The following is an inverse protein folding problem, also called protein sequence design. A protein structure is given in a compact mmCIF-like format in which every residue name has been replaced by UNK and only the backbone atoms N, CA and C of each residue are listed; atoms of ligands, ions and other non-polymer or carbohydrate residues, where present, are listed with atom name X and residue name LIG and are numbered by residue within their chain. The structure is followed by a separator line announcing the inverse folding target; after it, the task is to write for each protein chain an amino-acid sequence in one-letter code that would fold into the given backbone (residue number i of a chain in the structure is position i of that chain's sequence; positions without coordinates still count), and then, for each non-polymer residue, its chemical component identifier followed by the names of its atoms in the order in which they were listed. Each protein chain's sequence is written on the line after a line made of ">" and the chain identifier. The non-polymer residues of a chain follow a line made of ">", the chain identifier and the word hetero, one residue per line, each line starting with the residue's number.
data_IF_679026429888
#
_entry.id   IF_679026429888
#
_cell.length_a   1.000
_cell.length_b   1.000
_cell.length_c   1.000
_cell.angle_alpha   90.00
_cell.angle_beta   90.00
_cell.angle_gamma   90.00
#
_symmetry.space_group_name_H-M   'P 1'
#
loop_
_entity.id
_entity.type
_entity.pdbx_description
1 polymer ?
#
# COMPACT_ATOMS: atom_id res chain seq x y z
N UNK A 1 -26.03 -15.60 -19.05
CA UNK A 1 -25.15 -15.01 -19.43
C UNK A 1 -23.95 -14.50 -18.38
N UNK A 2 -22.94 -14.68 -18.84
CA UNK A 2 -22.16 -13.77 -17.44
C UNK A 2 -22.39 -12.37 -17.72
N UNK A 3 -22.24 -12.04 -16.57
CA UNK A 3 -22.07 -10.65 -16.42
C UNK A 3 -20.36 -10.06 -17.01
N UNK A 4 -20.22 -9.34 -17.36
CA UNK A 4 -18.91 -8.71 -18.24
C UNK A 4 -18.82 -7.86 -17.15
N UNK A 5 -18.32 -8.18 -16.10
CA UNK A 5 -17.29 -6.86 -14.97
C UNK A 5 -16.99 -6.05 -16.09
N UNK A 6 -17.58 -4.76 -15.79
CA UNK A 6 -16.70 -3.91 -16.67
C UNK A 6 -15.61 -3.15 -16.37
N UNK A 7 -14.67 -2.85 -16.48
CA UNK A 7 -13.69 -2.38 -16.12
C UNK A 7 -13.77 -0.67 -15.23
N UNK A 8 -13.29 -0.91 -13.95
CA UNK A 8 -13.29 0.41 -12.79
C UNK A 8 -11.84 0.56 -12.09
N UNK A 9 -11.64 1.99 -11.86
CA UNK A 9 -10.65 2.54 -11.25
C UNK A 9 -9.94 1.88 -10.06
N UNK A 10 -8.93 1.77 -9.67
CA UNK A 10 -8.70 1.33 -8.44
C UNK A 10 -9.54 1.57 -7.26
N UNK A 11 -9.50 0.76 -6.26
CA UNK A 11 -9.76 1.38 -4.87
C UNK A 11 -9.13 0.47 -3.86
N UNK A 12 -8.82 1.19 -3.03
CA UNK A 12 -8.02 0.52 -1.84
C UNK A 12 -9.32 0.03 -0.72
N UNK A 13 -8.90 -1.17 -0.56
CA UNK A 13 -10.00 -2.26 0.45
C UNK A 13 -9.16 -2.72 1.81
N UNK A 14 -8.08 -2.59 1.86
CA UNK A 14 -6.97 -2.73 2.75
C UNK A 14 -6.22 -1.95 2.53
N UNK A 15 -5.90 -0.62 3.72
CA UNK A 15 -5.61 0.64 4.03
C UNK A 15 -3.92 -0.31 5.06
N UNK A 16 -2.78 -0.37 4.81
CA UNK A 16 -1.62 -0.82 6.03
C UNK A 16 -1.77 0.25 7.26
N UNK A 17 -1.32 -0.92 8.14
CA UNK A 17 -1.71 -0.38 9.88
C UNK A 17 -0.39 0.13 9.99
N UNK A 18 0.04 1.31 11.20
CA UNK A 18 1.26 1.24 11.94
C UNK A 18 1.58 0.07 12.78
N UNK A 19 2.69 -0.36 12.34
CA UNK A 19 3.65 -1.00 13.28
C UNK A 19 4.79 -1.04 13.92
N UNK A 20 5.03 -1.46 14.80
CA UNK A 20 6.37 -1.43 15.80
C UNK A 20 6.68 -3.05 15.82
N UNK A 21 8.36 -3.19 15.62
CA UNK A 21 8.54 -4.21 15.33
C UNK A 21 10.07 -4.42 15.80
N UNK A 22 10.45 -5.51 15.84
CA UNK A 22 12.11 -5.28 16.87
C UNK A 22 12.86 -5.56 15.79
N UNK A 23 14.26 -4.75 16.49
CA UNK A 23 14.82 -4.71 15.18
C UNK A 23 15.58 -6.22 14.31
N UNK A 24 15.65 -6.13 13.26
CA UNK A 24 16.26 -7.82 12.64
C UNK A 24 14.95 -8.75 12.84
N UNK A 25 13.91 -8.71 13.34
CA UNK A 25 12.41 -9.25 12.89
C UNK A 25 11.63 -8.87 11.80
N UNK A 26 11.17 -10.08 10.82
CA UNK A 26 10.36 -9.32 9.38
C UNK A 26 9.25 -8.67 9.80
N UNK A 27 9.16 -7.82 9.06
CA UNK A 27 8.11 -6.84 9.05
C UNK A 27 7.08 -6.59 7.79
N UNK A 28 5.33 -6.28 8.09
CA UNK A 28 4.87 -6.51 6.46
C UNK A 28 3.60 -5.59 7.13
N UNK A 29 4.19 -4.82 5.99
CA UNK A 29 2.71 -3.53 5.44
C UNK A 29 1.85 -4.26 4.66
N UNK A 30 0.59 -4.02 5.19
CA UNK A 30 -0.45 -5.04 4.13
C UNK A 30 -1.02 -3.81 3.33
N UNK A 31 -2.02 -4.08 1.98
CA UNK A 31 -2.09 -3.47 1.13
C UNK A 31 -2.99 -4.44 0.16
N UNK A 32 -3.98 -3.89 -0.24
CA UNK A 32 -5.16 -5.01 -0.87
C UNK A 32 -5.87 -3.84 -2.06
N UNK A 33 -5.58 -4.18 -3.05
CA UNK A 33 -6.77 -3.01 -3.93
C UNK A 33 -7.73 -3.48 -5.00
N UNK A 34 -8.79 -3.60 -5.17
CA UNK A 34 -9.77 -3.48 -6.01
C UNK A 34 -9.73 -2.87 -7.30
N UNK A 35 -9.90 -3.18 -8.14
CA UNK A 35 -9.92 -2.62 -9.41
C UNK A 35 -9.92 -3.89 -10.76
N UNK A 36 -10.36 -2.66 -12.01
CA UNK A 36 -10.06 -4.12 -13.01
C UNK A 36 -10.01 -2.86 -14.43
N UNK A 37 -9.03 -3.72 -15.01
CA UNK A 37 -8.01 -4.06 -14.72
C UNK A 37 -7.57 -4.03 -13.26
N UNK A 38 -6.79 -6.02 -12.86
CA UNK A 38 -6.29 -5.36 -11.94
C UNK A 38 -5.23 -4.45 -11.54
N UNK A 39 -5.44 -3.59 -10.38
CA UNK A 39 -4.07 -2.98 -10.00
C UNK A 39 -2.94 -3.19 -9.79
N UNK A 40 -1.61 -2.67 -10.79
CA UNK A 40 -0.66 -3.00 -9.48
C UNK A 40 -0.15 -1.95 -8.74
N UNK A 41 0.41 -2.46 -7.52
CA UNK A 41 0.62 -1.78 -6.20
C UNK A 41 1.99 -1.41 -6.28
N UNK A 42 2.74 -0.27 -5.60
CA UNK A 42 3.59 0.26 -5.64
C UNK A 42 3.73 1.20 -4.03
N UNK A 43 4.95 0.95 -3.60
CA UNK A 43 4.79 1.55 -2.15
C UNK A 43 5.77 2.81 -2.04
N UNK A 44 5.60 3.28 -1.13
CA UNK A 44 6.19 5.31 -1.28
C UNK A 44 6.59 5.35 0.68
N UNK A 45 7.39 5.63 0.57
CA UNK A 45 7.94 5.71 1.77
C UNK A 45 8.11 7.57 1.78
N UNK A 46 6.86 8.13 2.13
CA UNK A 46 6.67 9.49 2.59
C UNK A 46 7.29 10.45 3.60
N UNK A 47 8.10 9.82 4.38
CA UNK A 47 8.69 10.36 5.57
C UNK A 47 9.42 9.36 6.19
N UNK A 48 10.62 9.62 6.63
CA UNK A 48 11.40 8.77 6.76
C UNK A 48 13.13 9.74 7.08
N UNK A 49 13.89 8.66 8.20
CA UNK A 49 15.26 9.31 8.52
C UNK A 49 15.93 8.25 7.74
N UNK A 50 17.20 9.06 6.98
CA UNK A 50 18.21 8.05 5.98
C UNK A 50 19.03 7.39 6.57
N UNK A 51 19.41 7.15 8.41
CA UNK A 51 20.23 6.99 9.15
C UNK A 51 18.88 5.39 9.65
N UNK A 52 17.96 5.43 9.21
CA UNK A 52 16.80 4.21 9.68
C UNK A 52 16.34 4.01 8.67
N UNK A 53 16.51 3.13 7.16
CA UNK A 53 15.75 2.86 6.16
C UNK A 53 14.78 2.34 6.32
N UNK A 54 14.55 1.35 7.12
CA UNK A 54 13.23 0.83 7.29
C UNK A 54 12.02 1.62 7.76
N UNK A 55 12.39 2.29 8.78
CA UNK A 55 11.37 3.61 9.61
C UNK A 55 10.99 4.65 8.77
N UNK A 56 10.08 4.43 9.28
CA UNK A 56 9.26 6.27 8.63
C UNK A 56 7.19 5.82 8.03
N UNK A 57 6.74 6.77 7.85
CA UNK A 57 5.56 6.82 7.18
C UNK A 57 5.62 5.99 5.80
N UNK A 58 4.50 4.86 5.16
CA UNK A 58 4.77 4.30 4.18
C UNK A 58 3.17 4.85 3.58
N UNK A 59 2.97 4.72 2.54
CA UNK A 59 1.92 4.63 1.62
C UNK A 59 1.97 3.49 0.60
N UNK A 60 0.90 3.05 0.46
CA UNK A 60 0.51 1.78 -0.93
C UNK A 60 -0.41 2.97 -2.11
N UNK A 61 -0.13 2.35 -3.57
CA UNK A 61 -0.69 3.58 -4.77
C UNK A 61 -0.90 2.23 -5.52
N UNK A 62 -2.33 2.27 -5.71
CA UNK A 62 -2.29 1.24 -6.82
C UNK A 62 -3.19 1.73 -7.93
N UNK A 63 -2.85 1.36 -9.21
CA UNK A 63 -2.95 2.11 -10.77
C UNK A 63 -3.39 1.02 -11.41
N UNK A 64 -4.34 1.32 -12.37
CA UNK A 64 -4.90 0.72 -13.54
C UNK A 64 -5.28 1.78 -14.64
N UNK A 65 -4.85 1.09 -16.10
CA UNK A 65 -5.40 2.51 -16.99
C UNK A 65 -6.21 3.69 -17.05
N UNK A 66 -7.55 3.29 -16.03
CA UNK A 66 -8.92 3.96 -15.50
C UNK A 66 -7.83 5.18 -14.52
N UNK A 67 -7.15 5.00 -13.64
CA UNK A 67 -6.87 5.82 -12.60
C UNK A 67 -5.70 5.23 -11.58
N UNK A 68 -6.00 5.67 -10.21
CA UNK A 68 -4.93 5.26 -9.27
C UNK A 68 -5.69 5.42 -7.66
N UNK A 69 -5.32 5.20 -6.86
CA UNK A 69 -5.98 4.89 -5.73
C UNK A 69 -4.69 5.05 -4.49
N UNK A 70 -4.09 6.10 -3.70
CA UNK A 70 -3.81 6.04 -2.38
C UNK A 70 -4.53 5.52 -1.41
N UNK A 71 -3.36 4.92 -0.68
CA UNK A 71 -3.60 4.62 0.60
C UNK A 71 -3.81 5.68 1.57
N UNK A 72 -4.03 5.32 3.02
CA UNK A 72 -3.92 6.03 4.06
C UNK A 72 -2.28 5.91 4.99
N UNK A 73 -1.73 6.11 5.43
CA UNK A 73 -0.58 6.48 5.79
C UNK A 73 -0.67 4.93 6.95
N UNK A 74 0.70 4.73 6.68
CA UNK A 74 1.25 3.81 7.99
C UNK A 74 2.62 4.15 8.62
N UNK A 75 2.92 3.99 10.07
CA UNK A 75 3.78 3.83 10.54
C UNK A 75 4.87 2.58 10.56
N UNK A 76 6.00 2.67 10.08
CA UNK A 76 6.89 1.87 11.14
C UNK A 76 7.94 2.09 11.61
N UNK A 77 7.94 1.60 12.96
CA UNK A 77 8.78 2.13 14.02
C UNK A 77 9.46 0.89 14.41
N UNK A 78 10.71 0.97 14.29
CA UNK A 78 11.69 -0.09 14.86
C UNK A 78 12.10 0.47 16.33
N UNK A 79 11.60 -0.42 17.69
CA UNK A 79 11.55 -0.73 19.05
C UNK A 79 13.00 -1.18 19.36
#
# INVERSE_FOLDING_TARGET
>A
SRLRQEDFPPRIVEHPSDLIVSKGEPATLNCKAEGRPTPTIEWYKVHGRKSRPDEGVYVCVARNYLGEAVSHNASLEVA
#
